data_IF_056732792766
#
_entry.id   IF_056732792766
#
_cell.length_a   1.000
_cell.length_b   1.000
_cell.length_c   1.000
_cell.angle_alpha   90.00
_cell.angle_beta   90.00
_cell.angle_gamma   90.00
#
_symmetry.space_group_name_H-M   'P 1'
#
loop_
_entity.id
_entity.type
_entity.pdbx_description
1 polymer ?
#
# COMPACT_ATOMS: atom_id res chain seq x y z
N UNK A 1 14.26 5.50 4.10
CA UNK A 1 13.05 4.55 4.37
C UNK A 1 13.33 3.73 3.68
N UNK A 2 12.89 2.31 4.08
CA UNK A 2 12.65 1.27 4.04
C UNK A 2 10.84 1.24 3.38
N UNK A 3 10.61 0.22 2.63
CA UNK A 3 8.90 -0.37 2.50
C UNK A 3 8.82 -1.06 3.42
N UNK A 4 9.08 -1.71 4.38
CA UNK A 4 8.76 -2.19 5.84
C UNK A 4 8.39 -0.96 7.48
N UNK A 5 9.58 0.30 6.80
CA UNK A 5 9.18 0.99 7.75
C UNK A 5 7.97 1.79 7.57
N UNK A 6 7.71 1.96 6.29
CA UNK A 6 5.94 2.16 5.31
C UNK A 6 5.14 1.96 6.20
N UNK A 7 5.59 0.43 5.70
CA UNK A 7 3.93 -0.22 6.28
C UNK A 7 3.76 -0.26 7.65
N UNK A 8 5.08 -0.61 8.84
CA UNK A 8 4.96 -0.43 10.22
C UNK A 8 4.14 0.81 10.66
N UNK A 9 4.74 1.88 9.82
CA UNK A 9 4.62 3.10 10.49
C UNK A 9 2.57 3.17 9.89
N UNK A 10 1.93 3.02 8.84
CA UNK A 10 0.80 2.91 8.92
C UNK A 10 0.04 2.11 9.57
N UNK A 11 0.54 0.83 9.97
CA UNK A 11 -0.39 0.15 11.08
C UNK A 11 -0.25 0.81 12.30
N UNK A 12 0.71 1.30 12.63
CA UNK A 12 0.26 1.98 13.80
C UNK A 12 -0.13 3.32 14.02
N UNK A 13 -0.63 3.99 12.76
CA UNK A 13 -1.46 5.32 12.89
C UNK A 13 -2.81 4.56 12.55
N UNK A 14 -2.87 3.94 12.11
CA UNK A 14 -4.17 2.67 11.95
C UNK A 14 -4.74 2.39 13.09
N UNK A 15 -4.12 2.61 14.02
CA UNK A 15 -4.50 1.50 15.40
C UNK A 15 -4.64 3.10 15.91
N UNK A 16 -4.56 3.74 15.94
CA UNK A 16 -4.51 5.75 16.60
C UNK A 16 -5.96 5.97 16.47
N UNK A 17 -6.57 5.83 15.24
CA UNK A 17 -7.92 6.21 14.54
C UNK A 17 -9.07 5.72 15.24
N UNK A 18 -8.30 4.41 16.05
CA UNK A 18 -9.87 3.74 16.68
C UNK A 18 -10.17 3.99 18.23
N UNK A 19 -8.90 5.17 18.56
CA UNK A 19 -9.12 5.51 19.40
C UNK A 19 -9.72 6.53 19.33
N UNK A 20 -10.83 7.04 21.05
CA UNK A 20 -12.33 8.16 20.93
C UNK A 20 -11.41 9.35 20.69
N UNK A 21 -10.11 9.53 21.77
CA UNK A 21 -9.69 10.63 21.12
C UNK A 21 -8.74 11.48 20.06
N UNK A 22 -8.35 10.34 19.21
CA UNK A 22 -8.12 10.50 17.94
C UNK A 22 -9.31 11.30 16.96
N UNK A 23 -10.46 10.28 16.76
CA UNK A 23 -11.47 10.11 15.91
C UNK A 23 -12.03 11.56 16.02
N UNK A 24 -11.97 11.92 17.02
CA UNK A 24 -12.84 13.32 17.78
C UNK A 24 -12.20 14.48 17.67
N UNK A 25 -10.96 14.60 18.01
CA UNK A 25 -10.00 15.59 17.54
C UNK A 25 -9.60 15.56 16.07
N UNK A 26 -9.67 16.81 15.67
CA UNK A 26 -9.70 17.43 14.28
C UNK A 26 -8.14 17.81 13.93
N UNK A 27 -7.13 18.16 15.22
CA UNK A 27 -5.73 18.26 14.96
C UNK A 27 -4.59 17.02 14.81
N UNK A 28 -5.93 15.97 15.91
CA UNK A 28 -5.04 14.67 15.86
C UNK A 28 -5.62 14.07 14.56
N UNK A 29 -6.60 14.08 14.01
CA UNK A 29 -6.95 13.40 12.40
C UNK A 29 -6.07 14.03 11.28
N UNK A 30 -5.89 15.42 11.89
CA UNK A 30 -4.86 15.77 10.94
C UNK A 30 -3.40 15.08 10.46
N UNK A 31 -3.05 15.32 11.84
CA UNK A 31 -1.68 14.95 12.00
C UNK A 31 -1.43 13.50 11.60
N UNK A 32 -2.51 12.43 11.99
CA UNK A 32 -2.93 11.03 11.42
C UNK A 32 -2.83 10.93 9.50
N UNK A 33 -3.41 11.74 9.20
CA UNK A 33 -3.57 12.03 8.01
C UNK A 33 -2.54 12.17 6.97
N UNK A 34 -1.52 12.92 7.53
CA UNK A 34 -0.29 13.77 7.13
C UNK A 34 0.59 12.58 6.76
N UNK A 35 1.13 11.74 8.28
CA UNK A 35 1.67 10.86 8.21
C UNK A 35 1.57 9.35 7.72
N UNK A 36 0.12 9.32 7.45
CA UNK A 36 -0.02 7.92 6.67
C UNK A 36 -0.23 8.58 5.34
N UNK A 37 -0.36 9.92 4.86
CA UNK A 37 0.06 10.12 3.13
C UNK A 37 1.36 10.34 3.05
N UNK A 38 2.33 10.34 3.72
CA UNK A 38 3.96 10.52 3.73
C UNK A 38 4.16 8.83 3.46
N UNK A 39 3.72 8.27 4.44
CA UNK A 39 4.47 6.81 4.07
C UNK A 39 3.43 6.08 2.94
N UNK A 40 2.50 6.27 2.18
CA UNK A 40 1.41 5.85 1.26
C UNK A 40 2.88 6.64 0.36
N UNK A 41 2.87 8.09 0.06
CA UNK A 41 3.45 8.14 -1.17
C UNK A 41 4.87 7.19 -0.76
N UNK A 42 5.52 7.14 -0.12
CA UNK A 42 6.88 6.05 -0.31
C UNK A 42 6.38 4.99 -1.02
N UNK A 43 5.16 4.47 -0.45
CA UNK A 43 5.32 2.99 -1.12
C UNK A 43 4.80 3.09 -3.12
N UNK A 44 3.62 4.59 -2.92
CA UNK A 44 3.67 4.31 -4.62
C UNK A 44 5.39 4.97 -5.70
N UNK A 45 6.28 5.25 -4.55
CA UNK A 45 7.52 5.53 -5.50
C UNK A 45 7.81 4.22 -5.70
N UNK A 46 8.05 2.89 -4.68
CA UNK A 46 8.16 1.74 -4.75
C UNK A 46 7.47 0.92 -5.51
N UNK A 47 6.13 0.59 -5.70
CA UNK A 47 5.33 0.16 -6.57
C UNK A 47 5.51 -0.49 -7.71
N UNK A 48 5.73 0.25 -8.79
CA UNK A 48 6.24 -0.03 -10.04
C UNK A 48 7.71 -0.39 -9.95
N UNK A 49 8.64 0.06 -9.10
CA UNK A 49 9.77 -0.93 -8.98
C UNK A 49 9.75 -2.26 -8.87
N UNK A 50 8.57 -2.61 -8.05
CA UNK A 50 8.55 -4.00 -7.34
C UNK A 50 7.74 -4.98 -8.21
N UNK A 51 6.91 -4.49 -9.19
CA UNK A 51 6.10 -4.92 -10.76
C UNK A 51 7.41 -5.34 -11.32
N UNK A 52 8.60 -4.47 -11.76
CA UNK A 52 9.22 -4.55 -12.82
C UNK A 52 10.25 -5.56 -12.26
N UNK A 53 10.63 -5.80 -11.28
CA UNK A 53 11.44 -6.62 -10.61
C UNK A 53 10.66 -8.23 -10.85
N UNK A 54 9.06 -8.31 -10.33
CA UNK A 54 8.72 -9.59 -10.60
C UNK A 54 8.37 -9.82 -12.02
N UNK A 55 8.05 -9.15 -12.81
CA UNK A 55 7.88 -9.35 -14.17
C UNK A 55 8.93 -9.71 -15.24
N UNK A 56 10.16 -9.08 -14.51
CA UNK A 56 11.83 -9.10 -15.20
C UNK A 56 11.79 -10.90 -14.70
N UNK A 57 11.75 -11.48 -13.64
CA UNK A 57 12.08 -12.49 -12.98
C UNK A 57 11.22 -13.54 -13.65
N UNK A 58 9.92 -13.25 -13.87
CA UNK A 58 8.88 -14.24 -14.86
C UNK A 58 9.48 -14.36 -16.28
N UNK A 59 9.99 -13.18 -17.47
CA UNK A 59 10.49 -13.17 -18.19
C UNK A 59 11.43 -14.14 -18.07
N UNK A 60 13.16 -13.73 -17.33
CA UNK A 60 14.15 -14.32 -17.64
C UNK A 60 14.10 -16.07 -17.17
N UNK A 61 13.04 -16.24 -16.19
CA UNK A 61 12.44 -17.58 -15.90
C UNK A 61 11.98 -18.38 -17.23
N UNK A 62 11.54 -17.92 -17.75
CA UNK A 62 10.74 -18.34 -18.97
C UNK A 62 11.84 -18.70 -20.02
N UNK A 63 11.96 -17.48 -20.65
CA UNK A 63 13.47 -17.44 -21.37
C UNK A 63 14.54 -18.55 -21.13
N UNK A 64 14.77 -19.12 -19.73
CA UNK A 64 16.16 -19.77 -19.40
C UNK A 64 15.18 -21.25 -19.52
N UNK A 65 14.16 -21.68 -19.43
CA UNK A 65 13.50 -22.74 -19.72
C UNK A 65 13.18 -23.03 -20.86
N UNK A 66 12.62 -22.26 -21.77
CA UNK A 66 13.13 -22.33 -23.21
C UNK A 66 14.23 -22.58 -23.77
N UNK A 67 15.10 -22.14 -23.58
CA UNK A 67 16.72 -22.48 -24.08
C UNK A 67 16.89 -23.94 -23.54
N UNK A 68 16.69 -24.80 -22.32
CA UNK A 68 16.97 -25.88 -21.95
C UNK A 68 15.20 -26.74 -22.85
N UNK A 69 14.87 -26.31 -24.07
CA UNK A 69 13.93 -27.22 -24.89
C UNK A 69 12.92 -27.31 -23.93
N UNK A 70 12.45 -26.82 -22.92
CA UNK A 70 11.02 -27.55 -21.85
C UNK A 70 9.79 -26.85 -22.94
N UNK A 71 8.96 -27.39 -22.72
CA UNK A 71 7.64 -26.56 -23.37
C UNK A 71 7.00 -25.38 -23.64
N UNK A 72 6.15 -24.65 -24.19
CA UNK A 72 5.69 -23.25 -23.57
C UNK A 72 4.68 -23.54 -22.41
N UNK A 73 3.94 -24.51 -22.36
CA UNK A 73 2.71 -24.70 -21.12
C UNK A 73 3.77 -24.68 -20.01
N UNK A 74 4.83 -25.72 -19.55
CA UNK A 74 5.86 -25.96 -18.62
C UNK A 74 6.53 -25.43 -18.21
N UNK A 75 6.98 -24.39 -19.43
CA UNK A 75 7.94 -23.08 -19.05
C UNK A 75 7.18 -21.71 -18.46
N UNK A 76 5.83 -21.56 -19.07
CA UNK A 76 4.77 -20.28 -18.08
C UNK A 76 4.65 -20.80 -16.60
N UNK A 77 4.50 -22.48 -16.52
CA UNK A 77 4.60 -22.86 -14.92
C UNK A 77 5.71 -22.12 -14.25
N UNK A 78 6.54 -23.12 -14.80
CA UNK A 78 8.06 -22.33 -14.03
C UNK A 78 8.48 -20.69 -13.87
N UNK A 79 8.37 -20.35 -14.85
CA UNK A 79 8.03 -19.02 -14.53
C UNK A 79 7.34 -18.33 -13.60
N UNK A 80 5.76 -18.64 -13.43
CA UNK A 80 5.15 -18.21 -12.31
C UNK A 80 5.71 -18.55 -11.24
N UNK A 81 6.14 -19.76 -11.12
CA UNK A 81 6.87 -20.36 -9.73
C UNK A 81 7.79 -19.59 -9.02
N UNK A 82 9.18 -19.40 -10.16
CA UNK A 82 10.14 -18.78 -9.64
C UNK A 82 9.39 -17.09 -9.28
N UNK A 83 8.87 -16.21 -9.97
CA UNK A 83 8.36 -14.95 -9.52
C UNK A 83 7.19 -14.90 -8.72
N UNK A 84 6.42 -16.14 -8.10
CA UNK A 84 5.82 -16.19 -7.44
C UNK A 84 5.97 -15.06 -5.72
N UNK A 85 7.18 -15.39 -5.44
CA UNK A 85 7.52 -14.42 -4.31
C UNK A 85 7.49 -12.71 -4.58
N UNK A 86 7.64 -12.89 -5.30
CA UNK A 86 8.38 -11.18 -5.60
C UNK A 86 6.67 -10.77 -6.42
N UNK A 87 6.02 -11.41 -6.45
CA UNK A 87 4.73 -11.02 -7.17
C UNK A 87 3.75 -10.77 -6.00
N UNK A 88 3.91 -11.89 -4.70
CA UNK A 88 2.93 -12.14 -4.07
C UNK A 88 3.59 -10.45 -3.26
N UNK A 89 4.88 -10.18 -2.86
CA UNK A 89 5.32 -8.82 -2.31
C UNK A 89 5.10 -7.35 -3.24
N UNK A 90 4.60 -7.88 -4.12
CA UNK A 90 4.39 -6.63 -4.83
C UNK A 90 2.83 -6.28 -4.71
N UNK A 91 1.82 -7.73 -4.69
CA UNK A 91 0.74 -7.54 -4.40
C UNK A 91 0.12 -7.15 -3.12
N UNK A 92 0.68 -7.41 -2.10
CA UNK A 92 0.67 -6.96 -0.42
C UNK A 92 1.01 -5.47 -0.90
N UNK A 93 2.37 -5.09 -1.02
CA UNK A 93 2.33 -4.00 -1.06
C UNK A 93 1.56 -2.59 -1.41
N UNK A 94 0.92 -3.04 -3.00
CA UNK A 94 -0.40 -2.52 -3.91
C UNK A 94 -1.49 -2.43 -3.22
N UNK A 95 -1.79 -3.42 -1.90
CA UNK A 95 -2.78 -3.93 -1.30
C UNK A 95 -3.01 -2.66 -0.48
N UNK A 96 -1.79 -2.66 0.64
CA UNK A 96 -1.63 -1.72 1.48
C UNK A 96 -1.84 -0.35 1.50
N UNK A 97 -1.06 -0.07 0.02
CA UNK A 97 -1.25 1.22 -0.83
C UNK A 97 -2.65 1.82 -1.47
N UNK A 98 -3.53 0.59 -1.89
CA UNK A 98 -4.80 0.98 -1.94
C UNK A 98 -5.93 1.68 -0.47
N UNK A 99 -5.58 0.34 0.37
CA UNK A 99 -6.42 0.78 1.50
C UNK A 99 -5.99 1.68 2.20
N UNK A 100 -4.89 2.03 2.44
CA UNK A 100 -4.18 3.73 2.96
C UNK A 100 -4.87 4.72 2.10
N UNK A 101 -4.74 4.92 1.12
CA UNK A 101 -5.42 5.77 0.12
C UNK A 101 -7.09 5.92 0.56
N UNK A 102 -7.51 4.48 0.67
CA UNK A 102 -9.06 4.74 0.48
C UNK A 102 -9.24 5.42 2.24
N UNK A 103 -8.75 4.82 3.47
CA UNK A 103 -8.48 5.60 4.44
C UNK A 103 -8.58 6.87 4.64
N UNK A 104 -7.39 7.75 4.33
CA UNK A 104 -6.94 9.24 3.78
C UNK A 104 -8.16 9.46 3.58
N UNK A 105 -9.23 8.90 2.60
CA UNK A 105 -10.68 9.84 1.96
C UNK A 105 -11.91 9.40 3.26
N UNK A 106 -11.54 8.67 3.64
CA UNK A 106 -12.69 8.41 5.20
C UNK A 106 -12.18 9.31 6.44
N UNK A 107 -10.93 9.59 6.59
CA UNK A 107 -10.50 10.48 7.52
C UNK A 107 -10.96 11.95 6.71
N UNK A 108 -10.31 12.51 5.51
CA UNK A 108 -10.91 13.90 5.38
C UNK A 108 -12.79 13.93 5.19
N UNK A 109 -12.81 13.17 4.99
CA UNK A 109 -14.95 12.79 5.10
C UNK A 109 -15.23 13.20 6.82
N UNK A 110 -14.50 12.64 7.54
CA UNK A 110 -14.34 13.00 9.03
C UNK A 110 -14.27 14.12 9.81
N UNK A 111 -13.17 14.67 8.98
CA UNK A 111 -13.04 16.22 9.34
C UNK A 111 -13.56 17.44 9.22
N UNK A 112 -14.44 16.70 7.86
CA UNK A 112 -15.47 17.69 6.96
C UNK A 112 -16.65 17.43 8.02
N UNK A 113 -16.93 16.30 8.75
CA UNK A 113 -18.48 16.30 9.45
C UNK A 113 -18.14 17.05 10.60
N UNK A 114 -16.74 16.95 11.37
CA UNK A 114 -16.45 17.96 12.76
C UNK A 114 -16.48 19.37 12.32
N UNK A 115 -15.59 19.50 11.37
CA UNK A 115 -15.94 21.42 10.85
C UNK A 115 -17.03 21.80 10.75
N UNK A 116 -18.44 21.13 9.96
CA UNK A 116 -19.31 21.19 9.96
C UNK A 116 -20.12 21.31 11.47
N UNK A 117 -20.00 20.32 12.25
CA UNK A 117 -20.39 20.30 13.35
C UNK A 117 -20.06 21.60 14.48
N UNK A 118 -18.89 22.14 14.31
CA UNK A 118 -18.48 23.35 14.97
C UNK A 118 -19.34 24.68 14.51
N UNK A 119 -19.24 24.42 12.90
CA UNK A 119 -20.34 25.87 12.60
C UNK A 119 -21.46 26.11 12.88
N UNK A 120 -22.44 24.79 13.15
CA UNK A 120 -23.71 24.89 13.44
C UNK A 120 -23.52 24.96 15.56
N UNK A 121 -22.24 24.44 15.48
CA UNK A 121 -22.58 25.36 17.45
C UNK A 121 -22.49 26.77 17.62
N UNK A 122 -21.76 27.15 16.57
CA UNK A 122 -21.79 28.59 16.58
C UNK A 122 -19.76 28.93 16.85
N UNK A 123 -19.04 27.54 16.69
CA UNK A 123 -17.56 27.83 17.01
C UNK A 123 -16.74 28.18 15.69
#
# INVERSE_FOLDING_TARGET
MKIDDAVKGIVAYRKLIHEENYWNNPERLSDVMAKLAVYNAYLADNIAGLHKTASEKQITAFRSARLLEVGVTEAEKIAKQESLDDREVYEKIKYVYTSTGNLITVLQSRLRVIEQQRKDEGI
#
